data_IF_196210618734
#
_entry.id   IF_196210618734
#
_cell.length_a   1.000
_cell.length_b   1.000
_cell.length_c   1.000
_cell.angle_alpha   90.00
_cell.angle_beta   90.00
_cell.angle_gamma   90.00
#
_symmetry.space_group_name_H-M   'P 1'
#
loop_
_entity.id
_entity.type
_entity.pdbx_description
1 polymer ?
#
# COMPACT_ATOMS: atom_id res chain seq x y z
N UNK A 1 -18.24 5.33 16.69
CA UNK A 1 -18.05 4.46 17.64
C UNK A 1 -17.91 2.99 16.58
N UNK A 2 -18.97 2.98 16.11
CA UNK A 2 -19.16 1.56 15.31
C UNK A 2 -18.00 1.56 14.20
N UNK A 3 -17.79 3.23 13.47
CA UNK A 3 -16.98 3.46 12.51
C UNK A 3 -15.50 3.00 12.81
N UNK A 4 -14.80 2.37 13.99
CA UNK A 4 -13.58 2.55 14.62
C UNK A 4 -12.84 1.49 13.40
N UNK A 5 -11.60 1.75 13.47
CA UNK A 5 -11.02 0.88 12.25
C UNK A 5 -11.61 -0.93 12.36
N UNK A 6 -11.60 -1.19 13.32
CA UNK A 6 -11.62 -2.79 13.41
C UNK A 6 -12.81 -3.28 12.72
N UNK A 7 -13.78 -2.55 12.38
CA UNK A 7 -15.22 -2.88 11.62
C UNK A 7 -15.36 -2.15 10.01
N UNK A 8 -13.68 -1.86 9.95
CA UNK A 8 -13.44 -1.32 8.13
C UNK A 8 -12.23 -1.68 8.23
N UNK A 9 -12.61 -2.20 6.68
CA UNK A 9 -11.61 -3.14 6.19
C UNK A 9 -11.22 -2.55 4.93
N UNK A 10 -9.73 -2.08 4.70
CA UNK A 10 -9.20 -0.82 3.47
C UNK A 10 -8.42 -2.16 2.53
N UNK A 11 -8.81 -3.03 1.31
CA UNK A 11 -7.57 -3.43 0.85
C UNK A 11 -7.19 -3.15 -0.54
N UNK A 12 -5.95 -2.59 -0.73
CA UNK A 12 -5.43 -2.03 -1.86
C UNK A 12 -4.37 -3.13 -2.27
N UNK A 13 -4.42 -2.89 -3.72
CA UNK A 13 -3.35 -4.06 -4.67
C UNK A 13 -2.16 -2.84 -4.97
N UNK A 14 -1.01 -3.13 -5.23
CA UNK A 14 0.34 -2.93 -5.15
C UNK A 14 1.47 -3.34 -5.48
N UNK A 15 1.86 -2.92 -6.29
CA UNK A 15 3.16 -3.65 -7.10
C UNK A 15 4.39 -3.11 -6.21
N UNK A 16 4.90 -3.61 -5.95
CA UNK A 16 6.47 -3.33 -4.65
C UNK A 16 7.60 -3.53 -5.50
N UNK A 17 8.61 -2.82 -5.26
CA UNK A 17 10.06 -2.92 -6.13
C UNK A 17 10.68 -3.99 -5.38
N UNK A 18 11.42 -4.67 -5.69
CA UNK A 18 12.31 -5.65 -5.14
C UNK A 18 11.39 -7.09 -5.01
N UNK A 19 11.90 -8.17 -4.90
CA UNK A 19 11.52 -9.39 -4.63
C UNK A 19 10.98 -9.52 -2.88
N UNK A 20 9.69 -9.96 -3.16
CA UNK A 20 9.42 -10.26 -1.22
C UNK A 20 8.99 -11.81 -1.35
N UNK A 21 9.54 -12.19 -0.45
CA UNK A 21 9.27 -13.65 -0.74
C UNK A 21 8.41 -14.15 -0.02
N UNK A 22 7.86 -13.40 1.48
CA UNK A 22 6.60 -13.73 1.84
C UNK A 22 5.88 -12.40 2.41
N UNK A 23 5.04 -12.73 3.14
CA UNK A 23 3.70 -11.61 3.37
C UNK A 23 4.02 -11.43 5.18
N UNK A 24 4.03 -10.36 5.46
CA UNK A 24 3.98 -9.91 6.82
C UNK A 24 3.40 -8.68 6.72
N UNK A 25 3.75 -7.78 8.37
CA UNK A 25 3.44 -6.53 8.65
C UNK A 25 4.05 -5.68 8.78
N UNK A 26 3.72 -4.34 8.94
CA UNK A 26 4.49 -3.28 8.92
C UNK A 26 3.85 -2.61 10.01
N UNK A 27 4.70 -2.31 11.50
CA UNK A 27 3.78 -1.81 12.35
C UNK A 27 4.98 -0.90 12.72
N UNK A 28 4.72 0.11 12.27
CA UNK A 28 5.59 1.48 12.46
C UNK A 28 4.74 3.11 12.70
N UNK A 29 4.76 3.47 13.72
CA UNK A 29 4.23 5.06 13.67
C UNK A 29 4.48 5.87 12.30
N UNK A 30 3.78 6.69 11.95
CA UNK A 30 3.76 7.23 10.99
C UNK A 30 3.44 9.28 11.00
N UNK A 31 4.25 9.66 10.46
CA UNK A 31 4.19 11.16 11.14
C UNK A 31 4.40 11.91 9.81
N UNK A 32 4.77 13.54 9.94
CA UNK A 32 5.02 14.18 9.11
C UNK A 32 6.81 14.23 9.16
N UNK A 33 7.51 14.16 7.84
CA UNK A 33 8.96 13.98 7.65
C UNK A 33 9.85 14.90 8.41
N UNK A 34 10.62 14.91 8.88
CA UNK A 34 11.30 15.91 10.06
C UNK A 34 11.75 16.99 9.66
N UNK A 35 12.33 16.92 7.85
CA UNK A 35 12.98 18.15 7.48
C UNK A 35 12.30 18.37 6.34
N UNK A 36 11.64 17.38 5.39
CA UNK A 36 10.63 17.52 4.10
C UNK A 36 9.43 17.57 4.43
N UNK A 37 8.89 18.34 4.72
CA UNK A 37 7.55 18.44 5.31
C UNK A 37 5.92 17.96 4.23
N UNK A 38 6.50 17.83 2.99
CA UNK A 38 5.53 17.41 1.99
C UNK A 38 5.15 15.82 2.08
N UNK A 39 6.30 15.40 2.79
CA UNK A 39 6.57 13.69 3.00
C UNK A 39 6.15 13.46 4.63
N UNK A 40 5.60 12.02 4.44
CA UNK A 40 5.24 11.40 5.36
C UNK A 40 6.75 10.15 6.08
N UNK A 41 6.67 9.92 7.15
CA UNK A 41 7.74 9.48 7.21
C UNK A 41 7.62 8.44 8.98
N UNK A 42 7.95 7.19 9.05
CA UNK A 42 8.06 6.31 9.78
C UNK A 42 8.21 7.05 11.20
N UNK A 43 8.05 8.14 12.26
CA UNK A 43 8.81 8.47 13.48
C UNK A 43 8.13 8.23 14.20
N UNK A 44 9.04 8.35 15.78
CA UNK A 44 8.16 7.63 16.93
C UNK A 44 7.35 8.64 17.26
N UNK A 45 6.36 7.99 18.41
CA UNK A 45 5.18 8.95 18.35
C UNK A 45 5.33 10.02 19.00
N UNK A 46 6.58 10.28 19.94
CA UNK A 46 7.03 11.55 20.82
C UNK A 46 7.49 12.25 19.65
N UNK A 47 7.32 12.11 18.36
CA UNK A 47 8.02 13.26 17.71
C UNK A 47 6.69 13.09 16.21
N UNK A 48 5.25 13.03 17.38
CA UNK A 48 4.42 13.20 16.60
C UNK A 48 3.71 12.39 15.51
N UNK A 49 4.55 10.99 15.22
CA UNK A 49 4.57 9.47 14.54
C UNK A 49 2.76 9.24 15.56
N UNK A 50 2.03 8.58 14.32
CA UNK A 50 0.35 8.19 14.97
C UNK A 50 0.67 6.42 14.56
N UNK A 51 0.30 5.58 15.53
CA UNK A 51 0.09 4.06 15.26
C UNK A 51 -0.19 3.86 14.07
N UNK A 52 0.57 2.66 13.15
CA UNK A 52 -0.11 2.45 12.15
C UNK A 52 0.20 1.22 11.39
N UNK A 53 -0.38 0.33 11.23
CA UNK A 53 -0.25 -1.16 10.57
C UNK A 53 -1.19 -1.83 9.58
N UNK A 54 0.28 -2.08 8.81
CA UNK A 54 -0.21 -2.47 7.24
C UNK A 54 0.21 -4.12 7.03
N UNK A 55 -1.11 -4.78 6.44
CA UNK A 55 -0.45 -6.35 6.66
C UNK A 55 -0.15 -5.85 4.82
N UNK A 56 0.86 -7.00 4.55
CA UNK A 56 1.09 -7.44 2.96
C UNK A 56 0.85 -8.55 3.18
N UNK A 57 0.75 -9.55 2.01
CA UNK A 57 1.01 -11.02 1.17
C UNK A 57 0.87 -10.76 0.08
N UNK A 58 1.78 -12.06 -0.74
CA UNK A 58 2.59 -11.63 -2.19
C UNK A 58 1.42 -12.44 -2.87
N UNK A 59 0.97 -11.79 -3.87
CA UNK A 59 -0.53 -12.49 -4.69
C UNK A 59 0.51 -13.14 -5.96
N UNK A 60 2.21 -12.11 -6.71
CA UNK A 60 2.76 -13.11 -7.80
C UNK A 60 4.06 -12.37 -7.75
N UNK A 61 5.18 -12.80 -8.04
CA UNK A 61 6.62 -12.51 -7.88
C UNK A 61 6.78 -12.12 -9.29
N UNK A 62 7.63 -11.72 -9.71
CA UNK A 62 8.21 -10.97 -11.60
C UNK A 62 9.77 -10.54 -10.19
N UNK A 63 10.80 -11.17 -11.52
CA UNK A 63 12.29 -10.83 -11.17
C UNK A 63 12.57 -9.24 -10.09
N UNK A 64 11.88 -8.54 -10.48
CA UNK A 64 12.49 -7.33 -10.09
C UNK A 64 11.59 -6.87 -8.98
N UNK A 65 10.61 -7.01 -9.34
CA UNK A 65 9.40 -6.64 -8.15
C UNK A 65 8.08 -7.85 -7.81
N UNK A 66 7.01 -7.07 -7.12
CA UNK A 66 6.39 -8.06 -6.61
C UNK A 66 5.10 -7.40 -6.57
N UNK A 67 4.08 -8.06 -6.79
CA UNK A 67 3.08 -7.53 -6.54
C UNK A 67 2.14 -8.55 -5.63
N UNK A 68 1.60 -7.31 -4.48
CA UNK A 68 0.89 -7.46 -3.30
C UNK A 68 -0.52 -7.33 -3.04
N UNK A 69 -1.13 -7.75 -2.28
CA UNK A 69 -2.75 -7.44 -1.75
C UNK A 69 -2.44 -6.44 -0.37
N UNK A 70 -2.31 -5.69 0.48
CA UNK A 70 -2.15 -4.84 1.33
C UNK A 70 -4.10 -4.42 1.85
N UNK A 71 -3.70 -4.60 3.46
CA UNK A 71 -4.66 -4.73 4.39
C UNK A 71 -4.59 -3.86 5.50
N UNK A 72 -5.34 -2.81 6.04
CA UNK A 72 -5.08 -1.44 6.13
C UNK A 72 -6.23 -1.78 7.49
N UNK A 73 -5.58 -1.78 8.95
CA UNK A 73 -6.34 -1.49 9.78
C UNK A 73 -6.15 0.29 10.27
N UNK A 74 -5.77 0.93 10.37
CA UNK A 74 -5.09 2.35 10.04
C UNK A 74 -5.53 3.18 9.04
N UNK A 75 -5.52 4.36 8.76
CA UNK A 75 -5.31 4.99 7.33
C UNK A 75 -4.50 6.42 7.58
N UNK A 76 -3.36 6.06 7.76
CA UNK A 76 -2.61 7.47 7.96
C UNK A 76 -2.17 7.56 6.45
N UNK A 77 -2.06 9.33 6.45
CA UNK A 77 -1.65 9.61 5.06
C UNK A 77 0.03 8.94 4.74
N UNK A 78 -0.73 8.48 3.34
CA UNK A 78 0.62 7.73 2.32
C UNK A 78 0.69 6.38 3.27
N UNK A 79 0.10 5.47 4.03
CA UNK A 79 0.50 4.80 4.88
C UNK A 79 1.02 3.73 3.68
N UNK A 80 1.08 3.10 2.81
CA UNK A 80 1.19 2.13 2.30
C UNK A 80 2.55 2.30 1.82
N UNK A 81 2.64 3.41 0.69
CA UNK A 81 3.63 3.98 0.51
C UNK A 81 4.91 4.17 1.29
N UNK A 82 4.36 4.85 2.37
CA UNK A 82 5.48 5.07 3.62
C UNK A 82 6.29 3.92 4.43
N UNK A 83 5.04 3.13 4.41
CA UNK A 83 5.35 1.79 5.29
C UNK A 83 6.05 0.97 4.29
N UNK A 84 5.81 0.40 3.01
CA UNK A 84 6.83 -0.42 2.09
C UNK A 84 8.14 0.39 1.73
N UNK A 85 8.19 1.99 1.65
CA UNK A 85 9.79 2.22 1.51
C UNK A 85 9.94 1.85 2.82
N UNK A 86 10.04 2.01 3.74
CA UNK A 86 10.50 1.91 4.60
C UNK A 86 11.27 0.29 4.87
N UNK A 87 10.56 -0.53 4.80
CA UNK A 87 11.10 -2.08 4.22
C UNK A 87 11.92 -2.13 2.90
N UNK A 88 12.34 -1.19 2.20
CA UNK A 88 13.21 -1.44 1.20
C UNK A 88 12.41 -1.71 -0.23
N UNK A 89 10.95 -1.42 -0.01
CA UNK A 89 9.92 -2.41 -1.08
C UNK A 89 9.10 -1.47 -1.20
N UNK A 90 9.48 0.18 -2.00
CA UNK A 90 8.88 1.18 -2.45
C UNK A 90 7.72 0.81 -3.52
N UNK A 91 6.78 1.63 -3.44
CA UNK A 91 5.91 1.38 -4.78
C UNK A 91 6.02 1.52 -6.28
N UNK A 92 6.53 0.37 -7.14
CA UNK A 92 6.89 0.86 -8.58
C UNK A 92 6.04 2.22 -8.82
N UNK A 93 6.41 3.42 -9.40
CA UNK A 93 6.06 4.14 -10.18
C UNK A 93 6.30 5.76 -8.97
N UNK A 94 5.84 5.43 -7.61
CA UNK A 94 5.82 6.25 -6.28
C UNK A 94 6.71 7.58 -6.94
N UNK A 95 6.04 8.62 -7.14
CA UNK A 95 6.98 10.09 -7.12
C UNK A 95 7.41 10.44 -6.30
N UNK A 96 7.44 10.10 -4.85
CA UNK A 96 8.38 10.40 -3.36
C UNK A 96 8.50 9.67 -3.15
N UNK A 97 8.19 8.14 -2.52
CA UNK A 97 9.27 7.32 -1.86
C UNK A 97 9.88 6.32 -2.79
N UNK A 98 9.36 6.31 -4.02
CA UNK A 98 9.92 5.56 -4.98
C UNK A 98 11.71 5.44 -5.36
N UNK A 99 12.00 4.55 -5.64
CA UNK A 99 13.53 4.61 -6.25
C UNK A 99 13.80 4.72 -7.49
N UNK A 100 14.67 4.88 -8.58
CA UNK A 100 14.91 4.53 -10.11
C UNK A 100 15.64 3.65 -10.13
N UNK A 101 15.15 2.60 -10.72
CA UNK A 101 15.80 1.34 -11.27
C UNK A 101 15.60 1.03 -12.32
N UNK A 102 16.42 1.44 -13.50
CA UNK A 102 16.26 0.73 -14.79
C UNK A 102 15.42 -0.60 -14.82
N UNK A 103 15.67 -1.47 -14.27
CA UNK A 103 14.92 -2.83 -14.15
C UNK A 103 13.35 -2.94 -13.59
N UNK A 104 12.96 -1.62 -13.10
CA UNK A 104 11.40 -1.78 -12.87
C UNK A 104 10.66 -1.42 -13.93
N UNK A 105 9.67 -1.73 -14.15
CA UNK A 105 8.74 -1.26 -14.83
C UNK A 105 8.10 0.34 -15.09
N UNK A 106 8.39 0.97 -15.94
CA UNK A 106 8.14 2.58 -16.34
C UNK A 106 6.32 2.60 -15.62
N UNK A 107 6.00 3.40 -14.88
CA UNK A 107 4.78 3.65 -14.62
C UNK A 107 4.72 5.23 -14.16
N UNK A 108 3.87 5.73 -14.56
CA UNK A 108 3.63 7.15 -14.42
C UNK A 108 2.96 8.23 -13.30
N UNK A 109 3.17 6.74 -11.77
CA UNK A 109 2.74 7.12 -10.60
C UNK A 109 2.69 6.23 -9.79
N UNK A 110 2.01 6.25 -8.69
CA UNK A 110 2.43 5.03 -7.60
C UNK A 110 1.39 3.54 -8.14
N UNK A 111 2.17 2.57 -7.82
CA UNK A 111 1.25 1.77 -8.95
C UNK A 111 0.26 0.97 -7.45
N UNK A 112 -0.68 1.30 -7.14
CA UNK A 112 -1.64 1.25 -6.07
C UNK A 112 -2.98 1.26 -6.47
N UNK A 113 -3.83 0.85 -6.12
CA UNK A 113 -5.24 0.50 -6.18
C UNK A 113 -5.92 0.19 -4.94
N UNK A 114 -7.17 0.98 -4.44
CA UNK A 114 -7.90 0.47 -3.50
C UNK A 114 -8.89 -0.16 -4.35
N UNK A 115 -9.27 -1.60 -4.11
CA UNK A 115 -9.07 -1.99 -4.36
C UNK A 115 -11.07 -2.55 -3.65
N UNK A 116 -10.91 -3.01 -2.31
CA UNK A 116 -12.32 -3.33 -1.57
C UNK A 116 -12.26 -2.30 -0.32
N UNK A 117 -13.39 -1.96 -0.01
CA UNK A 117 -13.50 -1.21 1.35
C UNK A 117 -15.03 -2.14 1.96
N UNK A 118 -15.05 -2.71 3.45
CA UNK A 118 -15.68 -3.32 3.53
C UNK A 118 -16.26 -2.36 5.09
N UNK A 119 -17.29 -2.65 5.90
CA UNK A 119 -17.71 -1.73 7.03
C UNK A 119 -19.10 -2.63 7.48
N UNK A 120 -19.10 -2.58 8.80
CA UNK A 120 -19.93 -3.29 9.10
C UNK A 120 -21.19 -2.07 9.56
N UNK A 121 -22.40 -2.49 9.45
CA UNK A 121 -23.48 -0.75 9.41
C UNK A 121 -23.35 -0.80 10.99
N UNK A 122 -23.36 0.02 11.49
CA UNK A 122 -23.62 0.35 13.15
C UNK A 122 -24.82 0.21 13.75
N UNK A 123 -26.13 0.30 12.65
CA UNK A 123 -27.30 0.15 13.13
C UNK A 123 -27.61 -1.12 12.74
N UNK A 124 -27.73 -1.93 11.65
CA UNK A 124 -28.21 -2.77 11.77
C UNK A 124 -27.10 -4.22 11.16
N UNK A 125 -25.98 -4.29 11.87
CA UNK A 125 -24.70 -5.05 12.01
C UNK A 125 -24.90 -5.55 10.36
N UNK A 126 -25.08 -5.14 9.67
CA UNK A 126 -24.79 -5.65 7.95
C UNK A 126 -23.52 -5.61 7.47
N UNK A 127 -22.65 -6.38 7.10
CA UNK A 127 -21.62 -6.33 6.13
C UNK A 127 -21.97 -5.87 5.02
N UNK A 128 -20.98 -4.17 4.94
CA UNK A 128 -21.53 -3.89 3.60
C UNK A 128 -20.16 -3.71 3.18
N UNK A 129 -20.29 -3.52 1.29
CA UNK A 129 -18.75 -4.27 1.41
C UNK A 129 -18.83 -3.43 -0.66
N UNK A 130 -16.97 -3.00 -1.01
CA UNK A 130 -17.54 -2.63 -2.23
C UNK A 130 -16.21 -2.83 -2.78
N UNK A 131 -16.81 -3.34 -4.01
CA UNK A 131 -15.26 -3.70 -4.52
C UNK A 131 -14.78 -2.76 -6.25
N UNK A 132 -13.93 -2.26 -6.15
CA UNK A 132 -13.47 -1.37 -7.46
C UNK A 132 -12.34 -2.16 -7.94
N UNK A 133 -12.51 -2.80 -9.83
CA UNK A 133 -11.72 -3.48 -10.83
C UNK A 133 -10.41 -2.47 -11.33
N UNK A 134 -9.51 -3.07 -10.87
CA UNK A 134 -7.83 -2.36 -11.07
C UNK A 134 -8.35 -1.80 -12.57
N UNK A 135 -7.98 -0.17 -12.09
CA UNK A 135 -7.36 0.33 -13.78
C UNK A 135 -6.72 -0.09 -14.80
N UNK A 136 -7.42 0.58 -15.91
CA UNK A 136 -6.72 0.04 -17.16
C UNK A 136 -5.14 -0.01 -17.23
N UNK A 137 -4.46 1.35 -16.87
CA UNK A 137 -3.40 1.38 -16.86
C UNK A 137 -2.52 -0.05 -16.04
N UNK A 138 -3.45 -0.03 -14.64
CA UNK A 138 -2.25 -1.16 -13.80
C UNK A 138 -2.74 -2.53 -14.53
N UNK A 139 -3.53 -2.81 -14.96
CA UNK A 139 -4.12 -4.29 -16.04
C UNK A 139 -2.83 -4.29 -17.03
N UNK A 140 -2.64 -3.25 -17.72
CA UNK A 140 -1.37 -3.22 -18.53
C UNK A 140 -0.10 -3.35 -17.89
N UNK A 141 0.19 -3.24 -16.71
CA UNK A 141 1.37 -2.82 -16.58
C UNK A 141 1.44 -4.79 -15.83
N UNK A 142 0.63 -4.69 -15.31
CA UNK A 142 0.50 -6.60 -15.11
C UNK A 142 0.82 -7.16 -16.50
N UNK A 143 -0.03 -7.22 -17.28
CA UNK A 143 -0.17 -8.17 -18.93
C UNK A 143 1.49 -8.05 -18.96
N UNK A 144 1.75 -6.79 -19.04
CA UNK A 144 3.27 -6.90 -19.81
C UNK A 144 4.51 -7.26 -18.80
N UNK A 145 4.26 -7.52 -17.34
CA UNK A 145 5.03 -7.97 -16.48
C UNK A 145 5.11 -9.95 -16.87
N UNK A 146 3.75 -10.30 -16.92
CA UNK A 146 3.56 -11.40 -16.83
C UNK A 146 3.79 -12.40 -18.21
N UNK A 147 3.83 -11.04 -19.28
CA UNK A 147 3.81 -11.65 -21.01
C UNK A 147 5.37 -11.19 -21.55
N UNK A 148 5.87 -10.66 -20.94
CA UNK A 148 7.35 -10.26 -20.96
C UNK A 148 7.20 -9.12 -22.47
N UNK A 149 6.09 -8.02 -22.04
CA UNK A 149 5.91 -7.03 -23.20
C UNK A 149 7.07 -5.83 -23.16
#
# INVERSE_FOLDING_TARGET
>A
RQLQARTVRRVYLALAAGVIKKGGGVDAPIGRHPTQRIKMAVVTENRGGKPALTWYRVLESFPYCTFIECSLETGRTHQIRVHMASINHPLVGDPVYGKTNPKLPEFPRQALHATRLGLVHPLTGMKMQWEVPMPEDMRNLFDALRYGG
#
